data_IF_599866896866
#
_entry.id   IF_599866896866
#
_cell.length_a   1.000
_cell.length_b   1.000
_cell.length_c   1.000
_cell.angle_alpha   90.00
_cell.angle_beta   90.00
_cell.angle_gamma   90.00
#
_symmetry.space_group_name_H-M   'P 1'
#
loop_
_entity.id
_entity.type
_entity.pdbx_description
1 polymer ?
#
# COMPACT_ATOMS: atom_id res chain seq x y z
N UNK A 1 1.15 0.69 26.35
CA UNK A 1 -0.56 1.36 26.79
C UNK A 1 -1.73 0.38 26.44
N UNK A 2 -2.03 0.34 25.17
CA UNK A 2 -3.05 -0.45 24.49
C UNK A 2 -3.02 -1.90 24.83
N UNK A 3 -1.51 -2.92 25.39
CA UNK A 3 -1.50 -4.14 24.90
C UNK A 3 -2.27 -4.07 26.44
N UNK A 4 -1.44 -3.46 27.70
CA UNK A 4 -2.36 -3.77 29.01
C UNK A 4 -3.70 -3.24 29.28
N UNK A 5 -4.45 -2.10 28.23
CA UNK A 5 -5.78 -1.88 28.46
C UNK A 5 -6.54 -2.61 28.29
N UNK A 6 -6.24 -3.24 27.14
CA UNK A 6 -7.09 -3.93 25.84
C UNK A 6 -7.08 -5.63 25.97
N UNK A 7 -5.90 -6.15 26.63
CA UNK A 7 -5.60 -7.70 25.97
C UNK A 7 -5.48 -8.25 27.53
N UNK A 8 -5.54 -7.42 28.88
CA UNK A 8 -5.62 -8.00 30.18
C UNK A 8 -4.17 -8.91 30.27
N UNK A 9 -2.95 -8.63 29.79
CA UNK A 9 -1.68 -9.84 30.10
C UNK A 9 -0.54 -9.19 30.56
N UNK A 10 0.60 -9.24 31.44
CA UNK A 10 1.50 -9.29 31.95
C UNK A 10 2.23 -8.70 30.43
N UNK A 11 3.38 -7.47 30.02
CA UNK A 11 4.07 -7.36 28.84
C UNK A 11 5.75 -8.50 29.39
N UNK A 12 5.57 -8.72 30.88
CA UNK A 12 6.99 -9.30 31.15
C UNK A 12 6.95 -10.67 30.71
N UNK A 13 5.20 -11.43 30.57
CA UNK A 13 5.56 -12.99 30.27
C UNK A 13 5.72 -12.65 28.35
N UNK A 14 5.22 -11.53 27.91
CA UNK A 14 4.61 -11.79 25.80
C UNK A 14 6.27 -11.20 25.44
N UNK A 15 7.53 -10.91 26.14
CA UNK A 15 8.56 -10.78 25.90
C UNK A 15 9.19 -11.76 25.11
N UNK A 16 8.73 -12.90 25.40
CA UNK A 16 9.61 -14.17 24.45
C UNK A 16 9.06 -14.99 23.26
N UNK A 17 7.71 -14.45 22.91
CA UNK A 17 7.65 -14.93 21.11
C UNK A 17 8.33 -13.71 20.17
N UNK A 18 9.09 -13.48 20.06
CA UNK A 18 10.00 -13.05 18.79
C UNK A 18 9.06 -13.16 17.25
N UNK A 19 9.12 -12.75 16.07
CA UNK A 19 9.27 -13.38 15.20
C UNK A 19 10.62 -13.71 14.69
N UNK A 20 10.64 -15.10 14.42
CA UNK A 20 11.70 -15.46 13.22
C UNK A 20 11.96 -15.40 12.11
N UNK A 21 13.06 -15.10 11.34
CA UNK A 21 13.38 -14.38 9.99
C UNK A 21 13.97 -15.51 9.58
N UNK A 22 13.41 -15.78 7.94
CA UNK A 22 14.08 -16.98 7.03
C UNK A 22 13.73 -16.24 5.84
N UNK A 23 15.17 -16.96 5.51
CA UNK A 23 15.58 -17.09 3.91
C UNK A 23 15.31 -17.63 3.14
N UNK A 24 14.14 -17.15 1.90
CA UNK A 24 13.60 -18.48 1.47
C UNK A 24 14.27 -18.27 -0.17
N UNK A 25 14.84 -18.99 -1.26
CA UNK A 25 14.94 -18.74 -2.20
C UNK A 25 14.25 -19.00 -3.20
N UNK A 26 14.58 -17.22 -4.06
CA UNK A 26 13.62 -17.18 -5.28
C UNK A 26 14.03 -18.12 -6.22
N UNK A 27 13.85 -19.25 -6.62
CA UNK A 27 13.78 -20.07 -7.66
C UNK A 27 13.52 -19.62 -8.75
N UNK A 28 12.79 -18.82 -9.39
CA UNK A 28 12.43 -18.49 -10.35
C UNK A 28 13.74 -16.74 -11.33
N UNK A 29 14.61 -16.68 -10.22
CA UNK A 29 15.95 -15.72 -10.69
C UNK A 29 16.78 -16.38 -10.98
N UNK A 30 17.10 -17.09 -12.18
CA UNK A 30 18.47 -17.52 -12.51
C UNK A 30 19.95 -16.51 -12.01
N UNK A 31 20.97 -17.18 -12.23
CA UNK A 31 22.20 -16.91 -11.94
C UNK A 31 23.15 -17.39 -10.05
N UNK A 32 24.13 -17.30 -10.22
CA UNK A 32 25.12 -17.93 -9.33
C UNK A 32 25.08 -17.44 -7.95
N UNK A 33 24.58 -16.40 -7.49
CA UNK A 33 23.81 -15.82 -6.25
C UNK A 33 22.53 -16.03 -6.13
N UNK A 34 22.46 -17.43 -5.04
CA UNK A 34 20.97 -17.82 -5.15
C UNK A 34 20.12 -16.11 -4.01
N UNK A 35 19.36 -15.74 -5.26
CA UNK A 35 18.87 -14.62 -4.40
C UNK A 35 17.39 -14.97 -3.38
N UNK A 36 17.45 -14.54 -2.49
CA UNK A 36 16.80 -14.67 -1.35
C UNK A 36 15.78 -13.76 -1.14
N UNK A 37 14.18 -14.12 -0.19
CA UNK A 37 13.48 -13.22 0.06
C UNK A 37 13.42 -13.22 1.94
N UNK A 38 13.85 -12.42 1.94
CA UNK A 38 13.42 -12.55 3.90
C UNK A 38 12.43 -12.53 3.79
N UNK A 39 11.73 -13.46 5.26
CA UNK A 39 10.63 -13.36 6.00
C UNK A 39 10.71 -13.80 7.10
N UNK A 40 9.54 -12.92 8.01
CA UNK A 40 10.10 -12.85 9.50
C UNK A 40 8.50 -13.94 9.66
N UNK A 41 8.11 -14.87 10.40
CA UNK A 41 7.01 -15.41 10.99
C UNK A 41 6.24 -15.00 12.21
N UNK A 42 5.43 -13.66 11.70
CA UNK A 42 4.42 -13.49 12.93
C UNK A 42 3.24 -13.78 13.57
N UNK A 43 3.17 -15.16 13.33
CA UNK A 43 1.85 -15.66 13.88
C UNK A 43 1.34 -15.85 15.03
N UNK A 44 2.34 -16.11 16.40
CA UNK A 44 2.35 -16.17 17.56
C UNK A 44 3.34 -15.43 18.23
N UNK A 45 2.82 -14.33 17.98
CA UNK A 45 4.19 -13.65 18.73
C UNK A 45 3.70 -11.98 19.04
N UNK A 46 4.14 -11.35 20.46
CA UNK A 46 3.61 -10.26 20.91
C UNK A 46 2.93 -9.81 20.45
N UNK A 47 2.72 -9.30 19.35
CA UNK A 47 2.26 -8.11 18.55
C UNK A 47 0.80 -8.65 17.35
N UNK A 48 1.18 -10.04 17.79
CA UNK A 48 0.24 -10.72 16.88
C UNK A 48 -1.33 -10.38 17.14
N UNK A 49 -1.72 -10.19 18.52
CA UNK A 49 -3.47 -9.65 18.46
C UNK A 49 -3.11 -8.15 17.61
N UNK A 50 -2.51 -7.54 18.56
CA UNK A 50 -2.26 -5.95 17.73
C UNK A 50 -2.23 -5.64 16.58
N UNK A 51 -1.46 -6.50 16.11
CA UNK A 51 -1.55 -6.59 14.03
C UNK A 51 -2.47 -6.87 13.76
N UNK A 52 -3.31 -8.03 14.46
CA UNK A 52 -4.86 -8.45 13.88
C UNK A 52 -5.51 -7.04 14.28
N UNK A 53 -5.82 -6.47 15.59
CA UNK A 53 -6.46 -5.39 15.54
C UNK A 53 -6.06 -4.02 14.54
N UNK A 54 -5.04 -3.59 14.02
CA UNK A 54 -4.16 -2.81 13.12
C UNK A 54 -4.99 -3.37 11.68
N UNK A 55 -4.92 -4.45 11.63
CA UNK A 55 -4.92 -5.05 10.00
C UNK A 55 -6.68 -4.63 9.84
N UNK A 56 -7.56 -5.17 10.90
CA UNK A 56 -9.08 -4.44 10.87
C UNK A 56 -9.15 -3.14 10.97
N UNK A 57 -8.89 -2.14 11.40
CA UNK A 57 -8.41 -0.59 11.52
C UNK A 57 -8.39 -0.37 10.26
N UNK A 58 -7.43 -1.18 9.38
CA UNK A 58 -6.51 -0.19 8.42
C UNK A 58 -7.18 -1.31 7.22
N UNK A 59 -7.86 -1.99 7.20
CA UNK A 59 -8.94 -2.30 5.80
C UNK A 59 -10.28 -1.37 5.93
N UNK A 60 -10.99 -1.15 7.52
CA UNK A 60 -11.63 -0.40 7.29
C UNK A 60 -11.63 1.39 6.77
N UNK A 61 -10.56 1.93 7.44
CA UNK A 61 -10.24 3.18 7.04
C UNK A 61 -9.53 3.31 5.68
N UNK A 62 -9.39 2.02 5.23
CA UNK A 62 -8.83 1.84 3.39
C UNK A 62 -9.89 2.11 2.51
N UNK A 63 -11.31 1.36 3.13
CA UNK A 63 -12.46 1.64 2.23
C UNK A 63 -12.65 3.09 1.85
N UNK A 64 -12.66 3.18 3.11
CA UNK A 64 -13.48 4.98 3.85
C UNK A 64 -12.86 5.96 3.04
N UNK A 65 -11.29 5.78 2.82
CA UNK A 65 -10.80 7.09 2.04
C UNK A 65 -10.18 6.37 0.41
N UNK A 66 -10.97 5.73 0.04
CA UNK A 66 -11.05 5.33 -1.71
C UNK A 66 -12.03 6.05 -1.82
N UNK A 67 -13.03 5.83 -0.95
CA UNK A 67 -14.68 6.13 -1.72
C UNK A 67 -14.27 8.00 -1.49
N UNK A 68 -13.57 8.68 0.12
CA UNK A 68 -13.05 10.18 -0.10
C UNK A 68 -12.47 10.51 -1.00
N UNK A 69 -11.02 9.54 -1.82
CA UNK A 69 -9.82 9.94 -3.30
C UNK A 69 -11.33 10.03 -4.37
N UNK A 70 -12.26 9.16 -4.47
CA UNK A 70 -13.09 8.72 -5.68
C UNK A 70 -14.18 10.27 -5.62
N UNK A 71 -14.87 10.28 -4.52
CA UNK A 71 -15.49 11.86 -4.02
C UNK A 71 -15.02 12.60 -5.03
N UNK A 72 -13.91 13.13 -4.02
CA UNK A 72 -12.80 14.32 -4.55
C UNK A 72 -12.64 14.51 -6.00
N UNK A 73 -12.34 12.95 -6.50
CA UNK A 73 -11.80 12.79 -8.22
C UNK A 73 -13.22 13.43 -9.15
N UNK A 74 -14.07 12.95 -8.71
CA UNK A 74 -15.48 12.98 -9.31
C UNK A 74 -15.86 14.51 -9.35
N UNK A 75 -15.99 15.16 -8.17
CA UNK A 75 -16.44 16.54 -7.93
C UNK A 75 -15.91 17.50 -8.83
N UNK A 76 -14.15 17.14 -8.82
CA UNK A 76 -13.22 18.14 -9.14
C UNK A 76 -13.07 17.70 -10.78
N UNK A 77 -13.58 16.38 -11.27
CA UNK A 77 -12.62 16.22 -12.49
C UNK A 77 -11.59 15.75 -12.70
N UNK A 78 -10.97 15.08 -11.40
CA UNK A 78 -9.20 14.55 -11.46
C UNK A 78 -8.96 13.25 -11.99
N UNK A 79 -8.34 13.01 -12.81
CA UNK A 79 -7.79 11.44 -12.88
C UNK A 79 -6.70 11.46 -11.64
N UNK A 80 -6.18 10.19 -11.31
CA UNK A 80 -4.58 9.77 -10.50
C UNK A 80 -4.97 8.77 -10.84
N UNK A 81 -3.71 7.53 -9.48
CA UNK A 81 -3.35 6.07 -9.58
C UNK A 81 -5.03 5.86 -9.17
N UNK A 82 -5.11 4.85 -9.20
CA UNK A 82 -6.57 3.84 -8.86
C UNK A 82 -5.91 2.46 -8.06
N UNK A 83 -5.94 2.44 -6.97
CA UNK A 83 -5.80 1.30 -5.97
C UNK A 83 -7.05 -0.05 -6.65
N UNK A 84 -6.63 -1.14 -7.15
CA UNK A 84 -7.21 -2.56 -7.29
C UNK A 84 -6.54 -3.42 -6.81
N UNK A 85 -7.88 -4.45 -6.42
CA UNK A 85 -7.15 -5.28 -5.67
C UNK A 85 -7.71 -6.86 -6.16
N UNK A 86 -8.28 -6.99 -7.37
CA UNK A 86 -8.21 -7.86 -8.24
C UNK A 86 -7.57 -7.81 -9.65
N UNK A 87 -7.51 -8.93 -10.63
CA UNK A 87 -7.61 -8.70 -11.55
C UNK A 87 -8.87 -8.68 -12.44
N UNK A 88 -9.90 -8.69 -12.19
CA UNK A 88 -11.30 -8.58 -12.30
C UNK A 88 -11.59 -7.33 -12.51
N UNK A 89 -11.03 -6.56 -11.42
CA UNK A 89 -11.46 -5.30 -10.93
C UNK A 89 -10.55 -4.30 -12.35
N UNK A 90 -9.19 -4.83 -12.35
CA UNK A 90 -8.34 -4.22 -13.56
C UNK A 90 -8.70 -3.98 -14.87
N UNK A 91 -9.50 -5.46 -15.24
CA UNK A 91 -9.82 -5.35 -16.63
C UNK A 91 -11.51 -4.40 -16.92
N UNK A 92 -12.49 -5.00 -15.79
CA UNK A 92 -13.53 -3.95 -15.51
C UNK A 92 -12.95 -2.11 -15.65
N UNK A 93 -11.80 -2.10 -15.18
CA UNK A 93 -11.37 -0.62 -15.54
C UNK A 93 -10.88 -0.28 -17.05
N UNK A 94 -10.25 -1.53 -17.14
CA UNK A 94 -9.85 -1.25 -18.66
C UNK A 94 -10.62 -0.73 -19.84
N UNK A 95 -12.08 -1.45 -19.63
CA UNK A 95 -13.33 -1.45 -20.14
C UNK A 95 -13.74 0.39 -20.17
N UNK A 96 -13.75 0.41 -18.80
CA UNK A 96 -14.39 2.07 -18.94
C UNK A 96 -13.04 3.04 -19.47
N UNK A 97 -12.08 2.49 -19.73
CA UNK A 97 -10.92 3.75 -20.49
C UNK A 97 -10.40 3.39 -21.62
N UNK A 98 -11.07 2.17 -22.10
CA UNK A 98 -10.46 2.47 -23.65
C UNK A 98 -11.43 2.63 -24.61
N UNK A 99 -12.33 3.60 -24.43
CA UNK A 99 -12.98 4.07 -25.49
C UNK A 99 -12.78 5.72 -24.91
N UNK A 100 -11.95 5.81 -24.05
CA UNK A 100 -11.79 7.49 -23.25
C UNK A 100 -10.39 8.15 -23.96
N UNK A 101 -9.66 6.57 -23.79
CA UNK A 101 -7.92 6.94 -23.98
C UNK A 101 -7.18 6.28 -24.95
N UNK A 102 -6.39 7.36 -25.17
CA UNK A 102 -5.41 6.53 -26.60
C UNK A 102 -3.68 6.80 -26.49
N UNK A 103 -3.25 5.86 -25.55
CA UNK A 103 -2.30 6.15 -24.64
C UNK A 103 -1.03 5.66 -25.67
N UNK A 104 0.02 6.52 -25.72
CA UNK A 104 1.07 6.50 -26.46
C UNK A 104 2.18 5.35 -25.98
N UNK A 105 2.35 5.31 -24.73
CA UNK A 105 3.08 3.53 -23.81
C UNK A 105 2.00 3.39 -22.92
N UNK A 106 2.92 2.53 -22.67
CA UNK A 106 2.43 1.42 -21.68
C UNK A 106 3.92 1.38 -20.36
N UNK A 107 3.91 1.65 -19.25
CA UNK A 107 4.82 0.73 -18.41
C UNK A 107 3.92 0.38 -17.46
N UNK A 108 5.10 -0.74 -16.40
CA UNK A 108 4.92 -1.39 -15.37
C UNK A 108 6.33 -0.65 -14.39
N UNK A 109 5.68 -0.74 -13.44
CA UNK A 109 7.25 -0.60 -12.14
C UNK A 109 6.58 -0.96 -11.08
N UNK A 110 7.37 -1.21 -10.37
CA UNK A 110 8.03 -2.08 -9.16
C UNK A 110 8.84 -1.52 -7.84
N UNK A 111 8.71 -1.24 -6.75
CA UNK A 111 9.30 -0.32 -6.15
C UNK A 111 10.13 -1.33 -5.36
N UNK A 112 11.37 -1.46 -5.89
CA UNK A 112 13.11 -1.72 -5.68
C UNK A 112 12.31 -2.96 -3.92
N UNK A 113 12.59 -2.65 -2.87
CA UNK A 113 12.12 -2.12 -1.87
C UNK A 113 11.35 -1.55 -0.35
N UNK A 114 10.25 -1.35 -0.91
CA UNK A 114 9.24 -0.69 -0.42
C UNK A 114 9.17 -1.13 1.41
N UNK A 115 8.88 -2.47 1.73
CA UNK A 115 9.15 -3.14 3.15
C UNK A 115 10.27 -2.89 3.50
N UNK A 116 11.20 -2.30 3.03
CA UNK A 116 12.68 -2.40 3.83
C UNK A 116 13.27 -0.77 3.31
N UNK A 117 12.47 -0.14 2.71
CA UNK A 117 13.16 1.36 2.31
C UNK A 117 12.24 2.61 3.54
N UNK A 118 11.10 2.08 3.01
CA UNK A 118 10.29 3.08 3.93
C UNK A 118 10.22 3.99 4.80
N UNK A 119 10.36 4.97 5.33
CA UNK A 119 10.71 5.66 6.35
C UNK A 119 9.72 5.24 7.59
N UNK A 120 9.84 4.63 8.91
CA UNK A 120 8.46 5.36 9.67
C UNK A 120 7.77 6.14 9.83
N UNK A 121 8.99 7.36 9.91
CA UNK A 121 8.14 9.26 9.46
C UNK A 121 7.15 9.17 8.69
N UNK A 122 7.28 8.70 7.62
CA UNK A 122 6.44 8.91 6.41
C UNK A 122 5.37 8.11 6.37
N UNK A 123 5.66 7.12 7.10
CA UNK A 123 4.39 5.92 7.07
C UNK A 123 3.53 6.59 8.00
N UNK A 124 4.00 7.15 9.35
CA UNK A 124 3.08 7.69 10.53
C UNK A 124 2.59 9.23 9.79
N UNK A 125 3.02 9.58 9.19
CA UNK A 125 2.53 11.30 8.47
C UNK A 125 1.32 10.67 7.35
N UNK A 126 1.87 9.49 6.54
CA UNK A 126 0.13 8.91 5.44
C UNK A 126 -0.49 8.69 6.92
N UNK A 127 -0.59 7.56 7.77
CA UNK A 127 -1.40 7.29 8.42
C UNK A 127 -1.82 8.35 9.21
N UNK A 128 -1.11 9.51 9.99
CA UNK A 128 -2.10 10.52 10.66
C UNK A 128 -2.72 11.20 9.32
N UNK A 129 -2.57 11.61 8.02
CA UNK A 129 -2.91 12.04 7.26
C UNK A 129 -4.44 11.41 6.86
N UNK A 130 -4.32 10.24 6.66
CA UNK A 130 -5.78 9.22 5.88
C UNK A 130 -6.64 9.41 7.31
N UNK A 131 -6.37 8.96 8.73
CA UNK A 131 -7.49 8.66 9.72
C UNK A 131 -7.79 10.27 10.10
N UNK A 132 -6.84 11.43 10.43
CA UNK A 132 -7.63 12.32 9.96
C UNK A 132 -9.03 12.89 9.00
N UNK A 133 -8.27 11.94 7.60
CA UNK A 133 -9.32 12.80 6.97
C UNK A 133 -10.92 11.81 7.03
N UNK A 134 -10.72 10.41 7.33
CA UNK A 134 -11.56 9.33 7.53
C UNK A 134 -12.65 9.71 9.10
N UNK A 135 -11.46 10.02 9.89
CA UNK A 135 -12.33 10.53 11.08
C UNK A 135 -13.07 11.94 10.97
N UNK A 136 -14.12 12.27 10.89
CA UNK A 136 -14.62 14.01 10.20
C UNK A 136 -15.87 13.97 11.35
N UNK A 137 -16.59 15.19 11.47
CA UNK A 137 -17.42 15.42 12.12
C UNK A 137 -18.95 14.46 11.49
N UNK A 138 -18.51 13.38 10.69
CA UNK A 138 -20.03 12.78 10.10
C UNK A 138 -19.43 11.52 10.60
N UNK A 139 -18.74 11.01 11.07
CA UNK A 139 -18.15 9.77 11.47
C UNK A 139 -18.40 9.57 12.94
N UNK A 140 -17.84 10.64 14.01
CA UNK A 140 -18.19 10.88 14.98
C UNK A 140 -16.41 10.87 15.51
N UNK A 141 -16.50 10.04 17.17
CA UNK A 141 -14.90 10.05 17.74
C UNK A 141 -14.36 8.79 17.63
N UNK A 142 -14.87 7.71 17.75
CA UNK A 142 -14.27 6.40 17.77
C UNK A 142 -14.54 5.22 16.41
N UNK A 143 -13.92 4.81 16.26
CA UNK A 143 -14.03 3.30 15.58
C UNK A 143 -14.05 2.26 16.52
N UNK A 144 -14.94 1.54 16.37
CA UNK A 144 -15.90 0.54 17.45
C UNK A 144 -15.58 -1.28 15.95
N UNK A 145 -14.45 -2.23 17.07
CA UNK A 145 -14.51 -3.21 16.31
C UNK A 145 -15.64 -4.00 16.77
N UNK A 146 -16.56 -4.45 15.69
CA UNK A 146 -17.40 -5.03 15.72
C UNK A 146 -17.28 -6.68 15.89
N UNK A 147 -17.80 -7.25 15.42
CA UNK A 147 -17.76 -9.03 15.03
C UNK A 147 -17.05 -9.03 13.88
N UNK A 148 -17.94 -9.13 12.57
CA UNK A 148 -17.45 -8.76 11.88
C UNK A 148 -16.63 -7.66 11.07
N UNK A 149 -17.78 -6.49 11.46
CA UNK A 149 -16.88 -5.37 10.39
C UNK A 149 -16.40 -4.13 11.60
N UNK A 150 -15.68 -3.10 11.32
CA UNK A 150 -15.41 -2.06 11.77
C UNK A 150 -16.46 -1.01 11.58
N UNK A 151 -16.81 -0.01 12.81
CA UNK A 151 -17.63 1.07 12.09
C UNK A 151 -17.81 2.46 12.58
N UNK A 152 -17.53 3.48 12.21
CA UNK A 152 -17.76 3.97 13.19
C UNK A 152 -18.88 4.71 14.65
N UNK A 153 -18.92 5.25 15.47
CA UNK A 153 -19.98 5.95 16.17
C UNK A 153 -19.55 7.07 17.32
N UNK A 154 -20.11 7.90 17.66
CA UNK A 154 -20.21 9.30 18.92
C UNK A 154 -20.34 8.65 20.02
N UNK A 155 -21.00 7.30 19.88
CA UNK A 155 -21.37 6.97 21.61
C UNK A 155 -20.28 6.08 22.26
N UNK A 156 -20.21 6.81 23.66
CA UNK A 156 -18.90 6.81 23.96
C UNK A 156 -19.49 5.44 25.30
N UNK A 157 -21.00 4.98 25.06
CA UNK A 157 -21.64 3.90 26.58
C UNK A 157 -21.32 2.37 25.38
N UNK A 158 -20.86 2.45 24.08
CA UNK A 158 -20.34 0.93 23.68
C UNK A 158 -19.59 -0.15 24.53
N UNK A 159 -19.41 -0.54 24.50
CA UNK A 159 -18.79 -2.01 25.72
C UNK A 159 -18.04 -2.58 24.60
N UNK A 160 -18.53 -2.72 23.26
CA UNK A 160 -16.95 -3.31 22.32
C UNK A 160 -16.10 -2.58 22.54
N UNK A 161 -14.74 -2.88 22.03
CA UNK A 161 -13.61 -2.20 21.86
C UNK A 161 -13.29 -1.29 20.59
N UNK A 162 -13.01 -0.46 21.27
CA UNK A 162 -13.45 0.72 19.98
C UNK A 162 -12.03 1.74 20.57
N UNK A 163 -11.66 2.39 19.26
CA UNK A 163 -10.01 3.15 19.39
C UNK A 163 -10.49 4.61 18.93
N UNK A 164 -10.08 5.53 19.60
CA UNK A 164 -10.11 6.82 19.20
C UNK A 164 -8.85 7.05 18.18
N UNK A 165 -9.09 8.40 17.47
CA UNK A 165 -7.42 8.69 16.12
C UNK A 165 -6.60 8.57 16.68
N UNK A 166 -6.00 8.67 18.26
CA UNK A 166 -5.05 8.85 18.74
C UNK A 166 -4.34 7.15 19.27
N UNK A 167 -5.28 7.16 20.08
CA UNK A 167 -5.38 5.27 20.00
C UNK A 167 -4.86 4.54 18.68
N UNK A 168 -5.28 4.40 17.33
CA UNK A 168 -5.09 4.14 16.46
C UNK A 168 -3.41 4.78 15.77
N UNK A 169 -2.78 5.70 16.11
CA UNK A 169 -2.17 6.33 16.00
C UNK A 169 -0.71 5.67 16.47
N UNK A 170 -1.54 5.39 17.97
CA UNK A 170 -0.68 4.86 19.02
C UNK A 170 -0.46 3.39 18.59
N UNK A 171 -1.13 2.58 18.34
CA UNK A 171 -1.14 1.22 17.75
C UNK A 171 -0.54 0.74 16.34
N UNK A 172 -1.12 1.94 15.47
CA UNK A 172 0.51 1.92 14.26
C UNK A 172 2.27 1.77 15.18
N UNK A 173 2.05 3.03 15.35
CA UNK A 173 3.63 3.33 16.02
C UNK A 173 3.78 2.67 16.59
N UNK A 174 3.39 1.52 17.50
CA UNK A 174 3.86 0.17 18.32
C UNK A 174 4.17 -0.30 17.39
N UNK A 175 2.89 -0.91 16.40
CA UNK A 175 4.01 -2.26 15.57
C UNK A 175 4.91 -1.97 14.39
N UNK A 176 5.33 -0.41 14.47
CA UNK A 176 6.61 -0.16 13.71
C UNK A 176 7.79 -0.20 14.69
N UNK A 177 7.76 0.82 15.56
CA UNK A 177 8.34 0.57 17.00
C UNK A 177 8.84 -0.43 17.54
N UNK A 178 7.88 -1.65 17.67
CA UNK A 178 8.54 -2.70 18.50
C UNK A 178 8.53 -3.95 17.74
N UNK A 179 8.81 -3.54 16.35
CA UNK A 179 9.44 -4.27 15.55
C UNK A 179 10.59 -5.22 16.02
N UNK A 180 10.83 -5.99 16.49
CA UNK A 180 11.98 -7.02 16.63
C UNK A 180 11.74 -8.55 15.49
N UNK A 181 13.02 -8.95 15.49
CA UNK A 181 13.10 -10.10 15.17
C UNK A 181 14.32 -11.26 15.23
N UNK A 182 14.16 -11.60 15.56
CA UNK A 182 15.53 -13.08 15.58
C UNK A 182 15.73 -13.52 14.84
N UNK A 183 17.11 -13.84 14.33
CA UNK A 183 17.69 -14.16 13.62
C UNK A 183 19.10 -14.77 14.19
N UNK A 184 19.13 -16.39 13.80
CA UNK A 184 19.50 -17.45 15.13
C UNK A 184 19.55 -16.69 16.84
N UNK A 185 20.43 -16.98 16.79
CA UNK A 185 20.94 -16.08 18.47
C UNK A 185 20.66 -15.06 18.78
N UNK A 186 20.55 -14.04 17.52
CA UNK A 186 20.41 -12.35 17.33
C UNK A 186 19.21 -12.23 17.50
N UNK A 187 18.76 -11.12 18.27
CA UNK A 187 17.40 -10.09 18.07
C UNK A 187 17.82 -8.52 17.62
N UNK A 188 17.35 -8.38 16.42
CA UNK A 188 17.83 -7.34 16.33
C UNK A 188 15.85 -6.64 15.76
N UNK A 189 15.98 -5.07 15.96
CA UNK A 189 15.09 -4.08 15.90
C UNK A 189 15.15 -3.67 14.44
N UNK A 190 13.92 -3.65 13.75
CA UNK A 190 13.73 -2.74 12.82
C UNK A 190 13.14 -1.25 12.97
N UNK A 191 14.24 -0.58 11.64
CA UNK A 191 14.34 1.09 12.25
C UNK A 191 13.62 1.60 11.19
N UNK A 192 13.38 0.56 10.05
CA UNK A 192 12.68 1.26 8.90
C UNK A 192 12.37 0.45 7.97
N UNK A 193 11.41 0.67 7.07
CA UNK A 193 10.76 -0.19 6.06
C UNK A 193 9.06 -0.80 6.87
N UNK A 194 8.54 -1.31 6.22
CA UNK A 194 7.37 -2.19 6.99
C UNK A 194 7.19 -3.43 7.45
N UNK A 195 7.53 -3.83 8.80
CA UNK A 195 7.43 -4.89 9.63
C UNK A 195 6.69 -6.01 8.56
N UNK A 196 7.42 -6.89 7.72
CA UNK A 196 7.25 -8.46 7.27
C UNK A 196 6.62 -9.10 7.42
N UNK A 197 5.66 -9.81 6.97
CA UNK A 197 4.95 -10.75 7.81
C UNK A 197 3.80 -11.07 9.16
N UNK A 198 3.51 -9.90 9.32
CA UNK A 198 2.40 -9.47 10.40
C UNK A 198 1.27 -9.51 9.09
N UNK A 199 -0.14 -9.41 10.17
CA UNK A 199 -0.82 -9.15 9.77
C UNK A 199 -1.45 -8.06 9.24
N UNK A 200 -0.75 -6.60 9.53
CA UNK A 200 -1.11 -5.24 9.11
C UNK A 200 -0.26 -4.61 7.96
N UNK A 201 0.69 -6.15 7.45
CA UNK A 201 1.67 -5.00 6.98
C UNK A 201 1.56 -4.92 5.21
N UNK A 202 0.57 -5.76 4.58
CA UNK A 202 0.31 -5.22 3.32
C UNK A 202 -0.82 -4.21 3.11
N UNK A 203 -1.50 -4.32 4.44
CA UNK A 203 -2.65 -3.04 4.00
C UNK A 203 -1.90 -1.46 4.68
N UNK A 204 -1.29 -1.84 5.65
CA UNK A 204 -0.18 -0.71 5.73
C UNK A 204 0.65 0.11 4.65
N UNK A 205 0.95 -0.84 3.90
CA UNK A 205 2.02 -0.81 3.10
C UNK A 205 1.12 0.20 2.03
N UNK A 206 0.20 -0.26 1.65
CA UNK A 206 -1.14 0.01 0.25
C UNK A 206 -1.52 1.41 0.68
N UNK A 207 -2.45 1.17 2.22
CA UNK A 207 -2.72 2.55 2.93
C UNK A 207 -2.06 3.95 2.77
N UNK A 208 -0.66 3.64 3.13
CA UNK A 208 0.44 4.57 3.17
C UNK A 208 0.77 5.14 1.21
N UNK A 209 0.69 3.70 0.30
CA UNK A 209 0.89 4.58 -0.85
C UNK A 209 -0.27 5.38 -1.18
N UNK A 210 -1.81 5.16 -1.23
CA UNK A 210 -2.73 5.46 -1.65
C UNK A 210 -2.59 7.16 -0.52
N UNK A 211 -2.26 6.73 0.35
CA UNK A 211 -2.19 7.94 1.04
C UNK A 211 -1.38 9.53 0.54
N UNK A 212 -0.08 8.70 -0.05
CA UNK A 212 1.02 9.69 -0.63
C UNK A 212 0.38 10.09 -1.95
N UNK A 213 -0.27 9.14 -2.90
CA UNK A 213 -0.80 9.29 -4.36
C UNK A 213 -1.90 10.49 -3.97
N UNK A 214 -2.89 10.67 -2.89
CA UNK A 214 -3.69 11.18 -3.01
C UNK A 214 -3.37 12.52 -2.22
N UNK A 215 -2.26 12.80 -1.38
CA UNK A 215 -1.75 14.28 -1.65
C UNK A 215 -0.91 14.78 -2.67
N UNK A 216 -0.42 13.81 -3.47
CA UNK A 216 -0.65 14.62 -4.60
C UNK A 216 -1.16 14.97 -5.58
N UNK A 217 -2.11 14.54 -5.63
CA UNK A 217 -3.72 14.38 -6.48
C UNK A 217 -4.11 15.89 -6.22
N UNK A 218 -4.23 15.93 -4.83
CA UNK A 218 -5.12 17.02 -4.44
C UNK A 218 -4.30 18.30 -4.51
N UNK A 219 -2.88 18.62 -4.36
CA UNK A 219 -2.12 19.69 -4.54
C UNK A 219 -2.09 20.05 -5.75
N UNK A 220 -1.73 21.61 -5.82
CA UNK A 220 -1.33 22.26 -7.71
C UNK A 220 -0.58 21.42 -7.78
N UNK A 221 -0.26 21.69 -9.29
CA UNK A 221 0.66 20.70 -9.85
C UNK A 221 2.11 21.84 -9.92
N UNK A 222 3.18 21.19 -9.46
CA UNK A 222 3.99 22.13 -9.66
C UNK A 222 4.52 23.09 -10.72
N UNK A 223 5.08 24.67 -11.04
CA UNK A 223 5.33 24.61 -12.33
C UNK A 223 6.60 24.13 -12.90
N UNK A 224 7.35 23.53 -11.93
CA UNK A 224 8.54 22.69 -11.85
C UNK A 224 8.33 21.57 -13.36
N UNK A 225 6.69 20.96 -13.18
CA UNK A 225 6.83 19.57 -13.65
C UNK A 225 5.44 19.38 -15.14
N UNK A 226 4.95 21.36 -14.92
CA UNK A 226 3.85 21.32 -15.68
C UNK A 226 3.92 21.14 -17.24
N UNK A 227 4.87 21.21 -17.52
CA UNK A 227 4.79 20.68 -19.25
C UNK A 227 5.09 19.63 -19.17
N UNK A 228 5.74 18.76 -17.99
CA UNK A 228 5.72 17.16 -18.53
C UNK A 228 4.75 16.29 -17.43
N UNK A 229 3.53 17.16 -17.07
CA UNK A 229 2.57 16.30 -16.38
C UNK A 229 1.02 16.72 -17.00
N UNK A 230 0.64 16.01 -17.33
CA UNK A 230 -0.72 15.16 -17.74
C UNK A 230 -1.53 14.54 -16.50
N UNK A 231 -2.67 14.60 -16.50
CA UNK A 231 -3.68 13.91 -15.76
C UNK A 231 -3.54 12.47 -16.09
N UNK A 232 -2.77 11.68 -14.63
CA UNK A 232 -2.55 10.25 -14.59
C UNK A 232 -4.29 9.61 -14.89
N UNK A 233 -3.40 8.61 -15.65
CA UNK A 233 -4.15 7.48 -16.06
C UNK A 233 -3.24 5.73 -15.86
N UNK A 234 -3.77 5.50 -14.86
CA UNK A 234 -2.66 4.70 -14.05
C UNK A 234 -3.35 3.75 -12.93
N UNK A 235 -3.21 2.36 -12.78
CA UNK A 235 -3.57 1.40 -11.77
C UNK A 235 -2.46 0.81 -10.85
N UNK A 236 -2.80 0.52 -9.95
CA UNK A 236 -1.84 0.34 -8.41
C UNK A 236 -2.20 -0.92 -7.84
N UNK A 237 -1.76 -2.05 -7.93
CA UNK A 237 -1.87 -3.28 -7.10
C UNK A 237 -0.82 -3.58 -6.20
N UNK A 238 -1.11 -3.22 -4.83
CA UNK A 238 -0.32 -3.28 -3.51
C UNK A 238 0.93 -2.23 -3.87
N UNK A 239 1.93 -3.02 -4.02
CA UNK A 239 3.39 -2.11 -4.92
C UNK A 239 3.48 -1.82 -6.22
N UNK A 240 2.53 -3.05 -7.10
CA UNK A 240 2.91 -2.98 -8.64
C UNK A 240 2.01 -1.92 -9.15
N UNK A 241 2.69 -1.09 -10.40
CA UNK A 241 2.00 -0.26 -10.99
C UNK A 241 1.70 0.08 -11.94
N UNK A 242 0.91 0.21 -12.57
CA UNK A 242 0.61 -0.08 -13.97
C UNK A 242 0.22 1.60 -14.83
N UNK A 243 1.19 2.39 -15.91
CA UNK A 243 0.74 3.67 -16.24
C UNK A 243 0.67 3.76 -17.30
N UNK A 244 -0.66 4.90 -17.97
CA UNK A 244 -0.76 4.95 -19.21
C UNK A 244 0.25 6.18 -19.33
N UNK A 245 1.03 6.12 -20.32
CA UNK A 245 1.84 7.12 -20.70
C UNK A 245 1.17 7.89 -21.98
N UNK A 246 1.22 9.17 -22.00
CA UNK A 246 1.01 10.35 -23.08
C UNK A 246 1.91 11.14 -23.41
N UNK A 247 1.88 11.72 -24.33
CA UNK A 247 4.02 12.25 -25.11
C UNK A 247 4.18 13.89 -24.23
N UNK A 248 3.03 14.09 -23.54
CA UNK A 248 3.24 14.80 -22.18
C UNK A 248 3.22 14.30 -21.22
N UNK A 249 3.77 12.85 -20.56
CA UNK A 249 3.76 12.38 -19.16
C UNK A 249 5.27 11.55 -19.22
N UNK A 250 5.97 12.03 -18.60
CA UNK A 250 7.00 11.33 -18.12
C UNK A 250 6.64 10.54 -16.43
N UNK A 251 6.39 9.54 -16.39
CA UNK A 251 6.37 9.13 -15.20
C UNK A 251 7.56 8.90 -13.82
N UNK A 252 8.34 8.83 -14.81
CA UNK A 252 9.82 8.52 -14.50
C UNK A 252 10.52 9.76 -13.82
N UNK A 253 9.58 10.98 -14.16
CA UNK A 253 10.71 11.92 -14.21
C UNK A 253 9.30 12.98 -13.00
N UNK A 254 8.14 12.49 -13.16
CA UNK A 254 7.22 12.81 -11.76
C UNK A 254 7.43 12.36 -10.73
N UNK A 255 7.59 10.68 -10.63
CA UNK A 255 6.99 10.22 -9.46
C UNK A 255 7.66 10.29 -8.53
N UNK A 256 8.83 10.93 -8.42
CA UNK A 256 9.63 11.93 -6.75
C UNK A 256 8.83 12.61 -6.36
N UNK A 257 7.80 13.63 -7.22
CA UNK A 257 6.47 14.35 -6.96
C UNK A 257 5.73 13.41 -6.14
N UNK A 258 5.63 12.46 -6.47
CA UNK A 258 3.91 11.97 -5.61
C UNK A 258 4.99 11.12 -4.27
N UNK A 259 5.99 10.07 -4.60
CA UNK A 259 6.40 9.63 -3.46
C UNK A 259 7.87 9.93 -2.89
N UNK A 260 7.57 9.98 -1.57
CA UNK A 260 9.22 10.02 -0.97
C UNK A 260 10.46 9.37 -1.54
N UNK A 261 11.67 10.49 -1.31
CA UNK A 261 12.66 10.48 -1.44
C UNK A 261 13.33 8.38 -1.35
N UNK A 262 12.83 7.80 -0.21
CA UNK A 262 13.18 6.43 0.31
C UNK A 262 12.38 5.43 -0.60
N UNK A 263 11.38 6.09 -1.40
CA UNK A 263 10.78 4.56 -2.42
C UNK A 263 11.75 4.83 -3.85
N UNK A 264 12.06 4.01 -4.22
CA UNK A 264 12.75 4.09 -5.77
C UNK A 264 11.62 2.88 -6.78
N UNK A 265 11.27 3.78 -7.61
CA UNK A 265 10.27 3.04 -8.15
C UNK A 265 11.99 1.98 -9.46
N UNK A 266 11.77 0.98 -9.66
CA UNK A 266 12.61 0.47 -11.33
C UNK A 266 11.48 -0.07 -12.12
N UNK A 267 11.51 0.10 -13.58
CA UNK A 267 11.01 -0.31 -14.47
C UNK A 267 11.52 -1.50 -15.28
N UNK A 268 10.80 -2.13 -15.70
CA UNK A 268 11.57 -3.48 -16.54
C UNK A 268 12.09 -3.13 -17.77
N UNK A 269 13.54 -3.33 -17.39
CA UNK A 269 14.56 -2.77 -18.89
C UNK A 269 13.98 -3.71 -20.10
N UNK A 270 12.67 -4.74 -20.12
CA UNK A 270 12.63 -5.22 -21.26
C UNK A 270 11.38 -4.68 -22.04
N UNK A 271 10.45 -3.86 -21.22
CA UNK A 271 9.40 -3.28 -21.47
C UNK A 271 9.78 -2.20 -22.67
N UNK A 272 9.13 -2.25 -23.80
CA UNK A 272 9.31 -1.60 -24.99
C UNK A 272 7.83 -0.20 -24.93
N UNK A 273 7.01 -0.30 -23.97
CA UNK A 273 6.38 0.71 -24.06
C UNK A 273 5.26 -0.04 -24.96
N UNK A 274 5.22 -1.30 -25.63
CA UNK A 274 3.91 -1.18 -26.67
C UNK A 274 3.35 -2.80 -26.06
N UNK A 275 3.67 -3.35 -25.24
CA UNK A 275 3.33 -4.44 -24.16
C UNK A 275 3.57 -4.94 -23.19
N UNK A 276 3.16 -4.79 -21.87
CA UNK A 276 3.37 -4.80 -20.47
C UNK A 276 2.34 -5.87 -20.20
N UNK A 277 3.10 -6.80 -18.92
CA UNK A 277 2.91 -7.63 -18.07
C UNK A 277 2.23 -7.20 -16.76
N UNK A 278 0.70 -7.44 -16.47
CA UNK A 278 0.47 -6.42 -14.88
C UNK A 278 -0.81 -7.68 -14.72
N UNK A 279 -0.53 -8.32 -13.64
CA UNK A 279 -1.29 -9.24 -12.63
C UNK A 279 -0.94 -10.04 -13.72
N UNK A 280 -2.01 -11.35 -13.68
CA UNK A 280 -2.02 -12.26 -14.50
C UNK A 280 -2.68 -11.89 -15.96
N UNK A 281 -2.42 -10.67 -16.56
CA UNK A 281 -2.99 -10.23 -17.86
C UNK A 281 -1.60 -9.57 -18.65
N UNK A 282 -1.72 -9.60 -20.32
CA UNK A 282 -0.55 -8.97 -21.27
C UNK A 282 -1.62 -8.18 -21.35
N UNK A 283 -1.48 -6.67 -21.20
CA UNK A 283 -1.61 -5.54 -21.95
C UNK A 283 -0.89 -5.36 -23.50
N UNK A 284 -1.55 -4.97 -24.58
CA UNK A 284 -1.21 -4.66 -25.65
C UNK A 284 -1.41 -3.30 -25.92
N UNK A 285 -0.89 -2.58 -26.53
CA UNK A 285 -1.24 -1.48 -27.45
C UNK A 285 -1.17 -1.60 -28.75
N UNK A 286 -2.26 -2.55 -29.79
CA UNK A 286 -2.32 -2.22 -31.19
C UNK A 286 -3.46 -1.13 -31.83
N UNK A 287 -2.72 -1.01 -32.95
CA UNK A 287 -3.93 0.37 -33.28
C UNK A 287 -4.62 1.51 -32.76
N UNK A 288 -3.56 1.61 -31.39
CA UNK A 288 -3.64 2.59 -30.25
C UNK A 288 -4.84 2.35 -29.60
N UNK A 289 -5.39 1.13 -30.11
CA UNK A 289 -5.94 0.32 -29.08
C UNK A 289 -5.79 -0.96 -27.99
N UNK A 290 -6.42 -0.51 -26.70
CA UNK A 290 -5.70 -1.69 -25.38
C UNK A 290 -6.36 -3.23 -26.07
N UNK A 291 -5.72 -4.13 -26.27
CA UNK A 291 -5.85 -5.34 -26.34
C UNK A 291 -5.25 -6.20 -25.61
N UNK A 292 -6.04 -7.67 -24.90
CA UNK A 292 -6.00 -7.83 -23.34
C UNK A 292 -5.42 -9.32 -24.04
N UNK A 293 -4.27 -10.22 -23.21
CA UNK A 293 -4.85 -11.58 -23.31
C UNK A 293 -3.76 -12.19 -22.14
N UNK A 294 -4.72 -14.08 -21.16
CA UNK A 294 -3.77 -14.61 -20.32
C UNK A 294 -2.73 -13.95 -20.13
N UNK A 295 -1.69 -13.90 -19.18
CA UNK A 295 -0.57 -13.70 -18.86
C UNK A 295 0.17 -15.01 -17.69
N UNK A 296 0.88 -16.26 -18.24
CA UNK A 296 0.94 -17.03 -16.63
C UNK A 296 2.85 -16.28 -16.74
N UNK A 297 3.04 -16.04 -15.78
CA UNK A 297 4.95 -15.78 -15.65
C UNK A 297 5.55 -16.99 -15.63
N UNK A 298 4.95 -18.06 -15.41
CA UNK A 298 5.95 -19.40 -15.68
C UNK A 298 6.31 -19.15 -16.74
N UNK A 299 5.32 -19.15 -17.82
CA UNK A 299 5.91 -19.16 -19.19
C UNK A 299 6.95 -18.14 -19.98
N UNK A 300 7.12 -17.26 -18.42
CA UNK A 300 8.61 -16.57 -18.77
C UNK A 300 10.00 -17.12 -18.33
N UNK A 301 10.19 -18.46 -17.50
CA UNK A 301 10.86 -19.18 -17.12
C UNK A 301 11.33 -20.49 -17.09
#
# INVERSE_FOLDING_TARGET
MIHRRYFNEDPQEICQKLPTYYLIPKFHKPGYGCKTRPISSCRNTCLAECAGLAARALNHLREHFINITNLEKNSKGLTGIKSINSTDLLLKELDNIDEIITPHTLNTFDFKSVFTSFDFKSIMDAMKYVITRCFNSRTGDFLVFGYKNCYYSSNNNIKSLKLRKEELLDLINTLLNESYVKVGNWIFRQTKGIPMGSKSSAILCDLSLISVEHQFLIKPIPDTIKTIYTPLTAFRYQDDILVFNYPSLDFMKIYRYIYPNELELEADPNETGKSVNYLDTRICLNDNKIVRSLYDKRDSF
#
